data_IF_362686524295
#
_entry.id   IF_362686524295
#
_cell.length_a   1.000
_cell.length_b   1.000
_cell.length_c   1.000
_cell.angle_alpha   90.00
_cell.angle_beta   90.00
_cell.angle_gamma   90.00
#
_symmetry.space_group_name_H-M   'P 1'
#
loop_
_entity.id
_entity.type
_entity.pdbx_description
1 polymer ?
#
# COMPACT_ATOMS: atom_id res chain seq x y z
N UNK A 1 2.14 -4.11 18.39
CA UNK A 1 2.43 -4.51 17.43
C UNK A 1 1.70 -4.22 16.40
N UNK A 2 1.98 -3.73 15.47
CA UNK A 2 1.69 -3.66 14.24
C UNK A 2 0.83 -5.29 13.06
N UNK A 3 1.57 -5.97 13.17
CA UNK A 3 1.05 -7.31 12.66
C UNK A 3 1.30 -8.58 14.13
N UNK A 4 0.33 -8.88 13.90
CA UNK A 4 0.45 -10.24 15.43
C UNK A 4 0.34 -11.60 14.73
N UNK A 5 -0.25 -11.90 14.05
CA UNK A 5 -0.15 -13.41 13.53
C UNK A 5 -0.29 -13.16 11.38
N UNK A 6 -0.38 -14.88 11.17
CA UNK A 6 -0.17 -14.87 9.70
C UNK A 6 -1.87 -14.58 8.83
N UNK A 7 -2.80 -13.84 9.69
CA UNK A 7 -3.91 -13.37 9.42
C UNK A 7 -3.97 -11.72 9.33
N UNK A 8 -3.12 -11.23 9.67
CA UNK A 8 -2.67 -9.52 9.27
C UNK A 8 -1.89 -9.28 7.77
N UNK A 9 -2.23 -8.11 7.77
CA UNK A 9 -2.08 -8.16 6.12
C UNK A 9 -1.53 -6.83 5.92
N UNK A 10 -0.82 -6.13 4.88
CA UNK A 10 -0.13 -4.90 4.06
C UNK A 10 -0.76 -4.56 2.72
N UNK A 11 -1.29 -3.48 2.77
CA UNK A 11 -1.30 -3.07 1.20
C UNK A 11 -0.41 -2.76 0.88
N UNK A 12 -0.02 -3.00 -0.31
CA UNK A 12 1.82 -2.90 -0.79
C UNK A 12 1.49 -2.30 -2.64
N UNK A 13 2.31 -1.93 -3.16
CA UNK A 13 2.21 -1.35 -4.79
C UNK A 13 2.41 -2.19 -5.28
N UNK A 14 1.69 -1.98 -6.54
CA UNK A 14 2.50 -3.10 -7.43
C UNK A 14 2.83 -2.43 -8.77
N UNK A 15 4.11 -2.40 -9.33
CA UNK A 15 5.30 -2.46 -9.02
C UNK A 15 5.82 -2.04 -7.58
N UNK A 16 6.94 -2.79 -6.92
CA UNK A 16 7.57 -2.22 -5.65
C UNK A 16 8.95 -2.58 -5.48
N UNK A 17 9.42 -2.10 -4.87
CA UNK A 17 10.88 -2.25 -4.13
C UNK A 17 10.95 -3.36 -2.79
N UNK A 18 11.62 -4.62 -3.47
CA UNK A 18 11.35 -6.02 -2.73
C UNK A 18 11.79 -5.51 -1.36
N UNK A 19 11.73 -4.76 -0.14
CA UNK A 19 11.89 -5.07 0.67
C UNK A 19 10.41 -5.25 1.72
N UNK A 20 9.55 -4.89 1.13
CA UNK A 20 8.07 -4.47 1.60
C UNK A 20 7.60 -6.27 1.72
N UNK A 21 7.89 -6.79 0.68
CA UNK A 21 7.13 -8.05 0.30
C UNK A 21 8.18 -8.97 1.08
N UNK A 22 9.28 -8.87 0.82
CA UNK A 22 10.61 -9.91 1.68
C UNK A 22 10.26 -9.56 3.32
N UNK A 23 10.06 -8.66 4.03
CA UNK A 23 9.51 -8.23 5.19
C UNK A 23 8.43 -9.15 5.75
N UNK A 24 7.13 -9.04 5.08
CA UNK A 24 6.01 -9.60 5.20
C UNK A 24 6.24 -11.02 5.18
N UNK A 25 6.85 -11.61 4.40
CA UNK A 25 7.36 -12.89 4.15
C UNK A 25 8.07 -13.26 6.01
N UNK A 26 8.77 -12.89 6.11
CA UNK A 26 9.80 -13.13 7.03
C UNK A 26 8.82 -12.91 8.40
N UNK A 27 7.98 -11.83 8.21
CA UNK A 27 6.96 -12.03 9.59
C UNK A 27 5.70 -12.93 9.44
N UNK A 28 5.58 -13.45 7.87
CA UNK A 28 4.11 -14.45 8.31
C UNK A 28 3.04 -13.72 7.50
N UNK A 29 2.99 -12.43 7.71
CA UNK A 29 1.84 -12.00 7.41
C UNK A 29 1.92 -11.87 5.84
N UNK A 30 0.53 -11.40 5.62
CA UNK A 30 -0.22 -11.62 4.74
C UNK A 30 0.97 -10.06 3.26
N UNK A 31 0.89 -10.28 2.14
CA UNK A 31 1.25 -8.68 1.25
C UNK A 31 -0.54 -9.04 0.16
N UNK A 32 -0.82 -7.57 0.26
CA UNK A 32 -2.19 -7.11 -0.26
C UNK A 32 -1.46 -6.34 -1.55
N UNK A 33 -1.47 -7.22 -2.79
CA UNK A 33 -0.83 -6.22 -3.93
C UNK A 33 -2.17 -5.22 -4.30
N UNK A 34 -2.03 -3.63 -4.50
CA UNK A 34 -2.74 -2.86 -5.50
C UNK A 34 -1.74 -2.50 -6.52
N UNK A 35 -2.81 -1.99 -7.74
CA UNK A 35 -2.23 -1.81 -9.02
C UNK A 35 -2.23 -0.36 -9.28
N UNK A 36 -0.83 0.01 -9.60
CA UNK A 36 -0.27 1.68 -10.06
C UNK A 36 -0.85 1.63 -11.52
N UNK A 37 -1.44 2.67 -11.62
CA UNK A 37 -1.92 2.84 -13.45
C UNK A 37 -1.03 3.75 -14.09
N UNK A 38 0.01 2.67 -14.98
CA UNK A 38 1.24 2.98 -15.53
C UNK A 38 0.63 3.62 -16.63
N UNK A 39 -0.59 3.96 -17.21
CA UNK A 39 -0.69 5.00 -18.75
C UNK A 39 -1.37 5.77 -18.00
N UNK A 40 -1.70 6.27 -16.33
CA UNK A 40 -1.66 7.32 -16.17
C UNK A 40 -0.45 7.91 -15.10
N UNK A 41 0.91 7.28 -15.63
CA UNK A 41 2.23 7.97 -14.92
C UNK A 41 2.55 7.46 -13.56
N UNK A 42 1.55 6.05 -13.31
CA UNK A 42 1.44 5.29 -12.12
C UNK A 42 1.24 6.29 -11.00
N UNK A 43 -0.20 6.39 -11.73
CA UNK A 43 -1.17 7.19 -10.67
C UNK A 43 -1.53 6.08 -9.57
N UNK A 44 -2.15 6.11 -8.45
CA UNK A 44 -2.30 5.79 -6.80
C UNK A 44 -4.02 5.62 -6.68
N UNK A 45 -4.95 4.99 -7.66
CA UNK A 45 -6.67 5.06 -7.68
C UNK A 45 -6.56 4.43 -6.41
N UNK A 46 -7.62 5.30 -5.93
CA UNK A 46 -8.33 4.70 -4.46
C UNK A 46 -9.16 3.53 -4.59
N UNK A 47 -9.92 3.69 -5.81
CA UNK A 47 -10.48 2.23 -6.41
C UNK A 47 -9.73 1.23 -6.24
N UNK A 48 -8.66 1.24 -6.66
CA UNK A 48 -7.39 -0.29 -6.80
C UNK A 48 -7.61 -0.40 -5.17
N UNK A 49 -7.35 0.44 -4.20
CA UNK A 49 -6.82 0.72 -2.51
C UNK A 49 -8.53 -0.51 -2.44
N UNK A 50 -9.29 0.00 -2.59
CA UNK A 50 -11.01 -0.59 -2.31
C UNK A 50 -10.71 -1.81 -2.63
N UNK A 51 -10.90 -2.00 -3.91
CA UNK A 51 -10.63 -3.28 -4.18
C UNK A 51 -9.38 -4.34 -3.66
N UNK A 52 -8.72 -3.89 -3.40
CA UNK A 52 -7.17 -4.52 -2.44
C UNK A 52 -7.55 -5.14 -1.46
N UNK A 53 -8.46 -3.99 -0.72
CA UNK A 53 -9.20 -4.40 0.60
C UNK A 53 -10.24 -5.21 0.35
N UNK A 54 -10.95 -5.09 0.29
CA UNK A 54 -12.25 -6.58 -0.85
C UNK A 54 -11.76 -7.78 -0.76
N UNK A 55 -10.75 -7.42 -1.58
CA UNK A 55 -10.09 -9.27 -1.60
C UNK A 55 -9.42 -9.50 -0.22
N UNK A 56 -9.01 -8.80 0.32
CA UNK A 56 -8.38 -9.17 1.85
C UNK A 56 -9.28 -9.75 3.04
N UNK A 57 -10.62 -9.47 2.78
CA UNK A 57 -11.71 -9.33 3.69
C UNK A 57 -12.09 -10.78 3.19
N UNK A 58 -12.33 -10.81 1.90
CA UNK A 58 -12.95 -12.56 1.06
C UNK A 58 -11.82 -13.52 1.42
N UNK A 59 -10.51 -13.08 1.61
CA UNK A 59 -9.86 -14.17 2.08
C UNK A 59 -9.40 -14.50 3.76
N UNK A 60 -10.76 -13.62 4.50
CA UNK A 60 -10.41 -13.11 6.08
C UNK A 60 -8.93 -12.92 6.60
N UNK A 61 -8.65 -11.79 5.76
CA UNK A 61 -7.01 -11.36 5.86
C UNK A 61 -7.35 -9.89 6.58
N UNK A 62 -6.67 -9.28 7.91
CA UNK A 62 -7.27 -7.95 8.35
C UNK A 62 -5.70 -7.41 7.76
N UNK A 63 -6.63 -5.98 7.27
CA UNK A 63 -5.52 -5.06 6.68
C UNK A 63 -5.08 -4.26 7.68
N UNK A 64 -3.88 -4.15 8.16
CA UNK A 64 -3.24 -3.30 9.12
C UNK A 64 -2.54 -1.87 8.63
N UNK A 65 -1.99 -1.74 7.41
CA UNK A 65 -1.25 -0.66 7.12
C UNK A 65 -1.32 -0.93 5.57
N UNK A 66 -1.07 0.49 4.96
CA UNK A 66 -1.15 0.74 3.63
C UNK A 66 0.53 1.22 3.79
N UNK A 67 1.46 0.59 2.59
CA UNK A 67 2.65 1.07 2.58
C UNK A 67 2.52 2.21 0.91
N UNK A 68 3.31 3.54 1.20
CA UNK A 68 3.43 4.20 0.14
C UNK A 68 4.24 4.78 -0.22
N UNK A 69 4.84 4.45 -1.59
CA UNK A 69 6.57 4.92 -2.16
C UNK A 69 6.74 5.89 -2.70
N UNK A 70 6.91 7.00 -2.05
CA UNK A 70 6.89 8.59 -2.99
C UNK A 70 8.12 9.29 -2.58
N UNK A 71 8.98 9.57 -3.76
CA UNK A 71 8.87 8.87 -5.08
C UNK A 71 9.21 7.67 -4.97
N UNK A 72 8.61 7.38 -6.48
CA UNK A 72 8.43 6.12 -6.09
C UNK A 72 9.69 5.95 -6.84
N UNK A 73 9.57 3.88 -6.53
CA UNK A 73 10.86 3.01 -6.43
C UNK A 73 10.18 1.63 -6.89
N UNK A 74 10.19 0.91 -7.95
CA UNK A 74 11.08 1.50 -9.26
C UNK A 74 10.20 2.64 -10.54
N UNK A 75 9.21 3.12 -10.04
CA UNK A 75 8.30 3.89 -10.96
C UNK A 75 9.24 5.57 -10.98
N UNK A 76 9.66 5.95 -10.39
CA UNK A 76 9.48 7.42 -10.40
C UNK A 76 9.34 8.15 -10.60
N UNK A 77 8.02 8.14 -10.56
CA UNK A 77 6.62 9.05 -9.71
C UNK A 77 6.48 9.77 -8.64
N UNK A 78 5.96 11.28 -8.62
CA UNK A 78 5.60 11.72 -7.59
C UNK A 78 4.49 11.86 -7.33
N UNK A 79 3.89 11.46 -6.60
CA UNK A 79 2.35 11.73 -6.56
C UNK A 79 1.90 13.26 -5.86
N UNK A 80 0.73 13.13 -7.11
CA UNK A 80 0.25 15.05 -7.16
C UNK A 80 -0.39 14.95 -5.30
N UNK A 81 -0.31 16.08 -4.83
CA UNK A 81 -1.61 16.78 -3.98
C UNK A 81 -3.05 16.20 -3.29
N UNK A 82 -3.52 16.01 -4.42
CA UNK A 82 -4.81 15.44 -4.59
C UNK A 82 -4.93 14.35 -3.70
N UNK A 83 -4.24 13.27 -5.07
CA UNK A 83 -3.84 11.99 -4.59
C UNK A 83 -3.60 11.29 -3.19
N UNK A 84 -2.70 11.98 -2.49
CA UNK A 84 -1.87 12.42 -1.54
C UNK A 84 -3.00 12.40 -0.01
N UNK A 85 -3.72 13.64 -0.63
CA UNK A 85 -4.96 14.11 -0.01
C UNK A 85 -6.09 12.25 0.21
N UNK A 86 -6.51 12.20 -0.91
CA UNK A 86 -7.24 11.05 -1.27
C UNK A 86 -7.00 9.76 -0.30
N UNK A 87 -5.48 9.40 -0.33
CA UNK A 87 -4.89 8.30 0.11
C UNK A 87 -5.19 8.43 1.79
N UNK A 88 -5.02 9.30 2.33
CA UNK A 88 -5.27 9.65 3.60
C UNK A 88 -6.33 9.78 4.24
N UNK A 89 -7.45 10.17 3.84
CA UNK A 89 -9.20 10.00 3.86
C UNK A 89 -9.30 8.50 3.60
N UNK A 90 -8.65 7.73 2.90
CA UNK A 90 -8.91 6.11 2.66
C UNK A 90 -8.04 5.54 3.95
N UNK A 91 -6.90 5.81 4.37
CA UNK A 91 -6.66 5.34 5.38
C UNK A 91 -6.73 5.37 6.77
N UNK A 92 -7.47 6.75 6.82
CA UNK A 92 -8.76 7.40 7.97
C UNK A 92 -9.81 6.75 8.29
N UNK A 93 -10.44 6.24 7.10
CA UNK A 93 -11.91 5.61 6.99
C UNK A 93 -11.87 4.39 7.06
N UNK A 94 -10.64 4.01 6.99
CA UNK A 94 -10.33 2.14 6.89
C UNK A 94 -9.59 1.88 8.15
N UNK A 95 -9.23 2.58 9.22
CA UNK A 95 -8.77 2.39 10.35
C UNK A 95 -6.98 1.85 10.20
N UNK A 96 -6.28 2.43 9.01
CA UNK A 96 -4.94 2.00 8.23
C UNK A 96 -3.52 2.71 8.78
N UNK A 97 -2.58 1.99 9.62
CA UNK A 97 -1.78 2.40 9.55
C UNK A 97 -1.16 3.21 8.03
N UNK A 98 -1.00 4.17 7.69
CA UNK A 98 0.02 4.76 6.58
C UNK A 98 1.49 4.93 6.78
N UNK A 99 2.15 3.75 6.43
CA UNK A 99 3.74 4.23 6.15
C UNK A 99 4.38 4.68 5.01
N UNK A 100 4.48 5.99 4.82
CA UNK A 100 4.99 6.89 3.94
C UNK A 100 6.21 6.81 3.88
N UNK A 101 7.07 6.14 2.73
CA UNK A 101 8.45 5.87 2.08
C UNK A 101 8.85 7.07 1.49
N UNK A 102 9.57 7.85 1.42
CA UNK A 102 9.93 9.04 1.22
C UNK A 102 11.27 9.65 1.09
N UNK A 103 11.84 8.00 1.29
CA UNK A 103 13.50 8.17 0.74
C UNK A 103 14.34 9.05 -0.36
N UNK A 104 13.34 8.99 -1.37
CA UNK A 104 13.66 9.83 -2.32
C UNK A 104 13.00 11.41 -2.05
N UNK A 105 12.84 11.92 -1.32
CA UNK A 105 12.17 13.16 -1.55
C UNK A 105 13.04 14.25 -1.71
N UNK A 106 14.33 14.17 -1.94
CA UNK A 106 15.05 15.42 -2.60
C UNK A 106 15.35 15.58 -4.03
#
# INVERSE_FOLDING_TARGET
>A
MLLRDSNDGVLVPIPQYPLYSATLALQGAQMLGYELQEDCGWAMPVEELEKALERALVRSVIPRALVVINPGNPTGNSLPLENMQAVVRFCSKHNLVLLADEVYQE
#
